data_IF_062401445063
#
_entry.id   IF_062401445063
#
_cell.length_a   1.000
_cell.length_b   1.000
_cell.length_c   1.000
_cell.angle_alpha   90.00
_cell.angle_beta   90.00
_cell.angle_gamma   90.00
#
_symmetry.space_group_name_H-M   'P 1'
#
loop_
_entity.id
_entity.type
_entity.pdbx_description
1 polymer ?
#
# COMPACT_ATOMS: atom_id res chain seq x y z
N UNK A 1 11.08 3.98 10.79
CA UNK A 1 12.19 2.75 11.11
C UNK A 1 12.76 3.00 9.50
N UNK A 2 12.87 2.47 8.17
CA UNK A 2 13.42 2.64 6.72
C UNK A 2 13.97 4.21 6.90
N UNK A 3 13.18 4.96 7.03
CA UNK A 3 13.95 6.62 7.14
C UNK A 3 15.11 6.48 7.70
N UNK A 4 15.12 5.89 9.50
CA UNK A 4 16.19 6.08 10.04
C UNK A 4 17.12 5.13 9.35
N UNK A 5 17.02 3.73 8.84
CA UNK A 5 18.07 3.14 9.02
C UNK A 5 18.94 3.43 7.44
N UNK A 6 18.13 4.31 6.44
CA UNK A 6 18.38 4.82 5.06
C UNK A 6 19.16 5.99 5.07
N UNK A 7 18.69 6.83 6.18
CA UNK A 7 19.51 8.03 6.33
C UNK A 7 18.30 9.14 5.94
N UNK A 8 17.79 9.25 5.25
CA UNK A 8 17.10 10.16 4.37
C UNK A 8 15.08 9.44 3.81
N UNK A 9 14.38 10.45 3.55
CA UNK A 9 13.09 10.25 3.96
C UNK A 9 13.07 10.60 2.47
N UNK A 10 13.69 11.44 1.83
CA UNK A 10 12.93 11.57 0.02
C UNK A 10 13.80 9.28 -0.47
N UNK A 11 14.72 9.33 -0.15
CA UNK A 11 15.30 7.97 -0.32
C UNK A 11 14.52 7.11 -0.40
N UNK A 12 13.68 7.00 0.87
CA UNK A 12 13.10 5.87 1.25
C UNK A 12 11.77 5.84 0.36
N UNK A 13 11.05 7.44 0.03
CA UNK A 13 9.47 7.08 -0.29
C UNK A 13 10.24 7.13 -2.03
N UNK A 14 11.09 7.56 -2.52
CA UNK A 14 11.34 7.30 -4.29
C UNK A 14 11.71 5.48 -4.08
N UNK A 15 12.39 5.17 -3.55
CA UNK A 15 12.37 3.47 -3.53
C UNK A 15 10.41 2.92 -3.33
N UNK A 16 10.50 2.83 -2.29
CA UNK A 16 8.89 2.49 -2.16
C UNK A 16 8.27 3.11 -3.28
N UNK A 17 7.84 4.01 -4.49
CA UNK A 17 7.67 4.39 -5.63
C UNK A 17 7.73 3.67 -6.22
N UNK A 18 9.26 3.48 -6.43
CA UNK A 18 9.87 2.49 -8.04
C UNK A 18 9.83 0.80 -7.67
N UNK A 19 9.65 0.49 -6.36
CA UNK A 19 9.68 -0.82 -6.16
C UNK A 19 8.30 -1.40 -6.17
N UNK A 20 7.01 -0.52 -6.22
CA UNK A 20 5.74 -0.50 -6.23
C UNK A 20 5.33 -0.23 -7.73
N UNK A 21 5.76 0.13 -8.27
CA UNK A 21 5.90 0.53 -9.99
C UNK A 21 6.40 0.21 -10.41
N UNK A 22 6.89 -1.02 -11.13
CA UNK A 22 8.38 -1.51 -11.69
C UNK A 22 8.39 -1.09 -12.94
N UNK A 23 7.40 -1.31 -14.00
CA UNK A 23 6.95 -0.52 -15.25
C UNK A 23 7.03 0.60 -15.76
N UNK A 24 7.13 1.78 -14.65
CA UNK A 24 6.70 2.67 -14.51
C UNK A 24 7.87 3.59 -14.95
N UNK A 25 7.66 4.54 -15.80
CA UNK A 25 8.60 5.45 -16.41
C UNK A 25 8.14 7.15 -15.69
N UNK A 26 9.61 7.64 -14.66
CA UNK A 26 8.53 8.98 -14.08
C UNK A 26 9.50 10.32 -14.03
N UNK A 27 9.64 10.91 -14.56
CA UNK A 27 10.24 12.38 -14.49
C UNK A 27 10.38 13.51 -12.94
N UNK A 28 11.20 14.01 -12.85
CA UNK A 28 11.75 14.72 -11.81
C UNK A 28 10.10 15.51 -10.88
N UNK A 29 9.54 16.25 -11.95
CA UNK A 29 8.42 17.11 -11.02
C UNK A 29 7.25 15.87 -11.07
N UNK A 30 7.06 14.83 -11.20
CA UNK A 30 6.21 13.96 -11.39
C UNK A 30 6.63 13.61 -9.91
N UNK A 31 7.51 12.92 -9.30
CA UNK A 31 8.06 12.50 -8.55
C UNK A 31 8.02 13.07 -7.22
N UNK A 32 8.40 14.99 -7.46
CA UNK A 32 8.10 15.62 -6.41
C UNK A 32 6.81 15.59 -5.66
N UNK A 33 5.87 15.77 -6.75
CA UNK A 33 4.39 15.35 -6.42
C UNK A 33 3.87 14.36 -5.69
N UNK A 34 4.50 13.66 -6.64
CA UNK A 34 4.01 11.90 -5.44
C UNK A 34 3.99 12.08 -4.47
N UNK A 35 5.99 12.20 -4.09
CA UNK A 35 6.33 11.98 -2.64
C UNK A 35 5.98 13.47 -1.65
N UNK A 36 5.33 14.14 -2.02
CA UNK A 36 5.45 15.63 -1.68
C UNK A 36 7.11 16.37 -0.90
N UNK A 37 7.87 16.06 -1.86
CA UNK A 37 9.35 16.87 -1.37
C UNK A 37 9.74 17.71 -2.32
N UNK A 38 10.77 18.65 -1.76
CA UNK A 38 11.50 19.57 -2.52
C UNK A 38 12.04 18.75 -4.27
N UNK A 39 12.37 19.81 -5.31
CA UNK A 39 13.24 19.62 -6.60
C UNK A 39 14.57 18.81 -5.98
N UNK A 40 15.35 19.95 -5.56
CA UNK A 40 16.08 19.96 -5.27
C UNK A 40 16.60 18.45 -4.22
N UNK A 41 16.00 17.79 -3.50
CA UNK A 41 15.89 16.61 -2.42
C UNK A 41 15.86 15.60 -3.68
N UNK A 42 14.96 15.69 -4.04
CA UNK A 42 14.52 14.26 -4.75
C UNK A 42 15.54 14.32 -6.60
N UNK A 43 16.45 15.48 -6.78
CA UNK A 43 17.33 15.72 -8.25
C UNK A 43 18.66 14.65 -6.83
N UNK A 44 18.94 15.22 -5.92
CA UNK A 44 20.19 14.65 -5.23
C UNK A 44 19.95 13.08 -4.69
N UNK A 45 18.70 12.79 -4.57
CA UNK A 45 18.25 11.84 -4.00
C UNK A 45 18.56 10.12 -5.53
N UNK A 46 17.71 11.39 -6.38
CA UNK A 46 17.99 10.53 -8.16
C UNK A 46 19.27 10.12 -8.58
N UNK A 47 20.07 10.92 -8.52
CA UNK A 47 21.27 11.11 -8.59
C UNK A 47 21.99 9.68 -7.65
N UNK A 48 21.92 9.78 -6.64
CA UNK A 48 22.76 9.08 -5.43
C UNK A 48 22.03 7.56 -5.79
N UNK A 49 20.77 7.09 -6.53
CA UNK A 49 19.93 5.59 -6.43
C UNK A 49 20.76 5.54 -7.82
N UNK A 50 20.73 6.47 -9.06
CA UNK A 50 21.39 5.79 -10.34
C UNK A 50 22.58 5.52 -10.19
N UNK A 51 23.51 6.12 -9.34
CA UNK A 51 25.54 5.90 -8.90
C UNK A 51 25.54 4.76 -8.33
N UNK A 52 23.97 4.17 -7.40
CA UNK A 52 23.95 2.82 -7.30
C UNK A 52 23.93 1.66 -8.03
N UNK A 53 23.42 2.43 -8.84
CA UNK A 53 22.55 1.29 -9.91
C UNK A 53 21.31 0.55 -9.77
N UNK A 54 20.58 1.40 -8.52
CA UNK A 54 19.12 0.82 -8.20
C UNK A 54 18.59 1.43 -9.13
N UNK A 55 18.35 2.22 -9.83
CA UNK A 55 17.12 3.08 -10.70
C UNK A 55 18.51 3.12 -11.63
N UNK A 56 17.57 3.21 -13.06
CA UNK A 56 18.25 3.59 -14.40
C UNK A 56 17.41 4.94 -15.26
N UNK A 57 18.29 5.81 -15.85
CA UNK A 57 17.35 6.66 -16.71
C UNK A 57 17.20 5.78 -18.23
N UNK A 58 15.80 5.92 -18.28
CA UNK A 58 15.29 5.63 -19.60
C UNK A 58 14.99 6.34 -20.39
N UNK A 59 15.29 6.58 -21.65
CA UNK A 59 15.26 7.44 -22.73
C UNK A 59 13.83 7.25 -23.11
N UNK A 60 12.97 8.38 -22.86
CA UNK A 60 12.30 8.63 -23.76
C UNK A 60 12.22 8.55 -25.29
N UNK A 61 11.50 7.66 -26.00
CA UNK A 61 11.90 7.05 -27.61
C UNK A 61 10.89 7.90 -27.97
N UNK A 62 9.77 8.56 -27.70
CA UNK A 62 8.83 9.27 -27.93
C UNK A 62 8.49 10.21 -27.02
N UNK A 63 8.75 11.99 -27.51
CA UNK A 63 7.74 12.95 -26.66
C UNK A 63 6.04 13.14 -26.35
N UNK A 64 5.69 11.99 -27.46
CA UNK A 64 4.25 12.09 -28.04
C UNK A 64 3.24 10.74 -26.66
N UNK A 65 4.27 9.86 -26.31
CA UNK A 65 3.34 8.40 -25.71
C UNK A 65 3.36 8.61 -24.34
N UNK A 66 3.12 9.81 -23.65
CA UNK A 66 2.73 9.97 -22.36
C UNK A 66 1.76 11.41 -21.98
N UNK A 67 0.49 10.54 -22.04
CA UNK A 67 -0.81 11.37 -22.00
C UNK A 67 -1.06 12.45 -20.83
N UNK A 68 -0.05 12.91 -20.21
CA UNK A 68 -0.51 13.92 -18.79
C UNK A 68 0.62 15.16 -19.30
N UNK A 69 -0.09 16.10 -19.23
CA UNK A 69 0.55 17.69 -19.04
C UNK A 69 1.04 18.29 -19.60
N UNK A 70 1.30 18.36 -21.14
CA UNK A 70 1.62 19.56 -21.62
C UNK A 70 1.70 21.13 -21.37
N UNK A 71 2.04 21.18 -19.72
CA UNK A 71 2.47 22.57 -19.55
C UNK A 71 4.04 23.23 -19.85
N UNK A 72 3.44 24.54 -20.08
CA UNK A 72 4.83 25.14 -21.75
C UNK A 72 6.20 24.80 -20.85
N UNK A 73 7.09 25.15 -21.63
CA UNK A 73 8.45 25.85 -21.92
C UNK A 73 9.20 25.11 -21.22
N UNK A 74 10.19 24.24 -21.81
CA UNK A 74 11.70 23.80 -21.99
C UNK A 74 11.91 23.00 -23.03
N UNK A 75 12.54 23.28 -24.00
CA UNK A 75 13.29 22.12 -25.14
C UNK A 75 14.45 21.14 -24.38
N UNK A 76 14.46 20.70 -23.34
CA UNK A 76 15.56 19.96 -22.96
C UNK A 76 14.60 18.68 -22.37
N UNK A 77 15.77 17.82 -23.23
CA UNK A 77 15.35 16.53 -23.11
C UNK A 77 15.21 15.94 -21.86
N UNK A 78 13.59 15.84 -22.01
CA UNK A 78 13.26 14.93 -20.13
C UNK A 78 13.86 13.71 -19.76
N UNK A 79 14.53 13.72 -18.54
CA UNK A 79 15.44 12.69 -18.41
C UNK A 79 14.30 11.58 -17.42
N UNK A 80 13.76 10.23 -17.87
CA UNK A 80 13.53 9.17 -17.07
C UNK A 80 13.92 8.40 -16.21
N UNK A 81 13.33 8.24 -14.80
CA UNK A 81 13.75 7.42 -13.82
C UNK A 81 13.35 6.12 -14.11
N UNK A 82 13.56 4.97 -14.01
CA UNK A 82 12.67 3.76 -13.17
C UNK A 82 13.75 2.52 -12.68
N UNK A 83 13.14 1.88 -12.07
CA UNK A 83 13.40 1.08 -10.92
C UNK A 83 14.63 -0.03 -12.21
N UNK A 84 15.88 -0.10 -11.59
CA UNK A 84 16.79 -1.34 -12.62
C UNK A 84 16.15 -2.40 -11.71
N UNK A 85 15.22 -3.33 -12.25
CA UNK A 85 15.13 -4.56 -12.72
C UNK A 85 16.32 -6.15 -11.57
N UNK A 86 17.81 -5.55 -12.91
CA UNK A 86 18.64 -5.98 -12.99
C UNK A 86 19.89 -6.22 -12.04
N UNK A 87 19.36 -4.52 -10.75
CA UNK A 87 20.10 -4.33 -10.04
C UNK A 87 20.35 -5.78 -9.11
N UNK A 88 21.56 -6.11 -8.51
CA UNK A 88 21.65 -7.37 -8.05
C UNK A 88 20.74 -7.17 -6.34
N UNK A 89 20.54 -6.24 -6.24
CA UNK A 89 19.61 -5.82 -4.59
C UNK A 89 18.10 -5.72 -4.75
N UNK A 90 17.95 -5.82 -6.14
CA UNK A 90 16.74 -5.71 -6.44
C UNK A 90 15.75 -6.43 -5.77
N UNK A 91 15.67 -7.79 -5.62
CA UNK A 91 14.69 -8.98 -4.68
C UNK A 91 14.80 -8.69 -3.13
N UNK A 92 16.40 -8.42 -2.80
CA UNK A 92 16.09 -7.96 -1.10
C UNK A 92 15.94 -6.85 -0.68
N UNK A 93 16.02 -5.51 -1.83
CA UNK A 93 14.94 -4.36 -1.20
C UNK A 93 13.63 -4.51 -1.59
N UNK A 94 13.14 -5.25 -2.29
CA UNK A 94 11.70 -5.47 -2.66
C UNK A 94 11.62 -6.49 -1.73
N UNK A 95 12.15 -7.39 -1.00
CA UNK A 95 11.66 -7.85 0.25
C UNK A 95 11.40 -7.28 1.31
N UNK A 96 12.79 -6.32 1.76
CA UNK A 96 12.87 -5.12 2.94
C UNK A 96 11.33 -4.58 2.57
N UNK A 97 11.40 -4.06 1.76
CA UNK A 97 10.14 -2.97 1.50
C UNK A 97 8.91 -3.39 1.76
N UNK A 98 8.27 -4.37 1.10
CA UNK A 98 7.19 -5.44 1.53
C UNK A 98 7.06 -5.87 3.01
N UNK A 99 8.23 -6.38 3.27
CA UNK A 99 7.74 -7.13 4.87
C UNK A 99 8.15 -5.28 6.03
N UNK A 100 8.36 -4.12 5.50
CA UNK A 100 8.26 -2.94 6.37
C UNK A 100 6.73 -2.22 6.02
N UNK A 101 6.28 -2.71 5.15
CA UNK A 101 4.91 -2.35 4.94
C UNK A 101 4.23 -3.05 6.27
N UNK A 102 4.57 -4.62 6.29
CA UNK A 102 3.99 -5.44 7.29
C UNK A 102 4.42 -4.68 8.97
N UNK A 103 5.32 -3.27 8.85
CA UNK A 103 6.17 -2.76 10.70
C UNK A 103 4.78 -1.72 10.60
N UNK A 104 4.54 -1.33 9.36
CA UNK A 104 3.16 -0.11 9.30
C UNK A 104 2.12 -0.17 9.95
N UNK A 105 1.99 -2.24 9.63
CA UNK A 105 0.90 -2.33 10.23
C UNK A 105 0.76 -2.57 11.78
N UNK A 106 1.61 -3.14 12.24
CA UNK A 106 1.68 -3.15 13.71
C UNK A 106 1.59 -1.63 14.47
N UNK A 107 2.17 -0.67 13.99
CA UNK A 107 1.71 0.82 14.72
C UNK A 107 0.65 1.28 13.97
N UNK A 108 -0.09 0.87 12.75
CA UNK A 108 -1.46 1.44 12.20
C UNK A 108 -2.44 0.43 13.60
N UNK A 109 -2.15 -1.26 13.48
CA UNK A 109 -3.31 -1.34 14.66
C UNK A 109 -3.55 -0.84 16.08
N UNK A 110 -2.07 -0.73 16.68
CA UNK A 110 -2.01 -0.04 17.65
C UNK A 110 -2.91 1.21 17.77
N UNK A 111 -2.81 1.80 16.87
CA UNK A 111 -3.51 2.94 16.69
C UNK A 111 -5.15 2.80 16.68
N UNK A 112 -5.56 1.96 15.71
CA UNK A 112 -6.91 1.82 15.88
C UNK A 112 -7.03 0.78 17.36
N UNK A 113 -6.31 -0.01 17.65
CA UNK A 113 -7.11 -0.59 18.92
C UNK A 113 -6.90 0.33 20.13
N UNK A 114 -5.93 1.85 19.95
CA UNK A 114 -6.53 2.87 20.72
C UNK A 114 -7.66 3.37 20.69
N UNK A 115 -8.51 3.34 19.58
CA UNK A 115 -9.41 4.36 18.64
C UNK A 115 -10.69 3.50 19.29
N UNK A 116 -10.33 2.63 20.17
CA UNK A 116 -11.64 1.71 20.43
C UNK A 116 -12.15 0.29 20.22
N UNK A 117 -12.64 -0.43 20.24
CA UNK A 117 -12.27 -2.10 20.12
C UNK A 117 -12.72 -2.37 18.38
N UNK A 118 -11.28 -2.95 18.13
CA UNK A 118 -10.92 -3.69 16.65
C UNK A 118 -11.54 -4.71 16.61
N UNK A 119 -12.44 -5.32 16.42
CA UNK A 119 -12.58 -7.22 15.86
C UNK A 119 -12.07 -7.86 14.52
N UNK A 120 -11.75 -6.73 13.58
CA UNK A 120 -11.40 -7.01 12.66
C UNK A 120 -10.72 -5.81 11.71
N UNK A 121 -9.61 -6.81 10.88
CA UNK A 121 -8.85 -5.50 10.06
C UNK A 121 -8.19 -6.40 8.95
N UNK A 122 -8.32 -5.59 7.48
CA UNK A 122 -8.00 -6.53 6.67
C UNK A 122 -7.40 -5.29 5.68
N UNK A 123 -6.15 -5.77 5.50
CA UNK A 123 -5.71 -4.50 4.37
C UNK A 123 -5.29 -5.23 2.99
N UNK A 124 -5.92 -4.67 2.11
CA UNK A 124 -6.55 -5.04 0.46
C UNK A 124 -5.87 -3.84 -0.13
N UNK A 125 -6.06 -4.57 -1.41
CA UNK A 125 -6.22 -2.96 -2.35
C UNK A 125 -4.22 -2.79 -2.70
N UNK A 126 -3.67 -1.57 -2.21
CA UNK A 126 -2.22 -0.99 -2.48
C UNK A 126 -1.40 -2.07 -1.51
N UNK A 127 -2.11 -2.67 -0.47
CA UNK A 127 -1.58 -3.32 0.60
C UNK A 127 -0.83 -4.71 0.12
N UNK A 128 -1.80 -5.27 -0.77
CA UNK A 128 -1.79 -6.73 -1.78
C UNK A 128 -1.22 -6.28 -2.92
N UNK A 129 -1.09 -5.34 -3.88
CA UNK A 129 -0.45 -4.92 -5.26
C UNK A 129 -1.32 -5.07 -5.80
N UNK A 130 -3.17 -5.01 -5.48
CA UNK A 130 -4.27 -4.75 -6.80
C UNK A 130 -5.16 -3.55 -6.80
N UNK A 131 -5.03 -2.72 -7.38
CA UNK A 131 -5.78 -1.74 -7.85
C UNK A 131 -6.91 -1.00 -8.04
N UNK A 132 -7.64 -3.01 -8.17
CA UNK A 132 -9.27 -2.52 -8.26
C UNK A 132 -9.75 -3.24 -7.14
N UNK A 133 -9.05 -3.45 -6.34
CA UNK A 133 -9.94 -3.57 -4.80
C UNK A 133 -10.76 -2.65 -4.45
N UNK A 134 -12.57 -2.71 -3.95
CA UNK A 134 -13.29 -1.59 -3.52
C UNK A 134 -12.80 -0.78 -2.58
N UNK A 135 -11.85 -1.27 -1.46
CA UNK A 135 -10.69 -0.92 -0.57
C UNK A 135 -9.57 -0.93 -0.30
N UNK A 136 -8.81 -0.41 0.06
CA UNK A 136 -7.31 -0.98 0.13
C UNK A 136 -7.19 -1.03 1.80
N UNK A 137 -8.35 -0.78 2.91
CA UNK A 137 -8.48 -1.14 4.39
C UNK A 137 -9.83 -1.21 4.86
N UNK A 138 -10.10 -2.86 5.20
CA UNK A 138 -11.34 -2.88 5.93
C UNK A 138 -11.41 -3.14 7.24
N UNK A 139 -12.01 -2.52 8.10
CA UNK A 139 -12.09 -2.11 9.85
C UNK A 139 -13.70 -2.89 10.10
N UNK A 140 -13.90 -3.69 11.25
CA UNK A 140 -14.97 -3.96 11.92
C UNK A 140 -14.73 -3.77 13.22
N UNK A 141 -15.37 -2.55 13.63
CA UNK A 141 -15.50 -2.44 15.14
C UNK A 141 -16.09 -1.43 15.97
N UNK A 142 -15.73 -1.62 16.94
CA UNK A 142 -16.68 -0.31 17.71
C UNK A 142 -15.46 0.69 17.83
N UNK A 143 -15.26 2.01 17.12
CA UNK A 143 -14.00 2.77 16.65
C UNK A 143 -14.55 4.11 16.85
N UNK A 144 -13.86 5.43 17.20
CA UNK A 144 -14.15 6.61 17.12
C UNK A 144 -14.05 6.90 15.70
N UNK A 145 -14.66 7.62 14.85
CA UNK A 145 -14.47 8.02 13.44
C UNK A 145 -13.59 9.03 13.72
N UNK A 146 -13.44 9.85 14.06
CA UNK A 146 -11.86 10.84 14.62
C UNK A 146 -10.69 10.20 14.16
N UNK A 147 -10.35 9.40 15.41
CA UNK A 147 -9.56 8.23 15.22
C UNK A 147 -9.06 7.54 14.16
N UNK A 148 -9.94 6.50 14.28
CA UNK A 148 -9.61 5.97 12.51
C UNK A 148 -8.82 7.00 11.40
N UNK A 149 -9.91 7.87 11.09
CA UNK A 149 -9.09 8.97 10.06
C UNK A 149 -7.91 9.85 10.46
N UNK A 150 -7.74 10.05 12.09
CA UNK A 150 -5.99 10.24 12.11
C UNK A 150 -5.07 9.55 11.97
N UNK A 151 -5.70 7.93 12.61
CA UNK A 151 -4.69 6.85 12.19
C UNK A 151 -4.81 6.57 10.71
N UNK A 152 -5.68 6.83 9.63
CA UNK A 152 -5.16 6.41 8.42
C UNK A 152 -4.56 7.68 7.89
N UNK A 153 -4.54 8.90 8.00
CA UNK A 153 -4.07 10.00 7.46
C UNK A 153 -2.40 9.98 7.84
N UNK A 154 -2.24 9.36 9.83
CA UNK A 154 -0.80 8.69 9.67
C UNK A 154 -0.10 8.03 8.77
N UNK A 155 -0.87 6.97 8.46
CA UNK A 155 -0.68 5.97 7.28
C UNK A 155 -0.35 6.29 5.88
N UNK A 156 -1.02 7.39 5.39
CA UNK A 156 -1.08 8.14 3.76
C UNK A 156 0.18 9.04 4.34
N UNK A 157 0.57 9.84 5.60
CA UNK A 157 1.53 10.26 5.43
C UNK A 157 3.44 9.62 5.14
N UNK A 158 3.09 8.44 5.50
CA UNK A 158 4.07 7.61 5.87
C UNK A 158 4.18 6.74 4.11
N UNK A 159 2.99 6.69 3.62
CA UNK A 159 2.87 6.00 2.17
C UNK A 159 3.25 6.85 0.69
N UNK A 160 2.82 8.20 1.47
CA UNK A 160 2.76 9.06 -0.10
C UNK A 160 1.95 8.95 -0.61
N UNK A 161 0.77 8.40 -0.20
CA UNK A 161 -0.70 7.58 -1.06
C UNK A 161 -2.03 7.82 -0.09
N UNK A 162 -2.69 8.43 -0.83
CA UNK A 162 -4.36 8.58 -0.15
C UNK A 162 -4.46 7.25 -0.56
N UNK A 163 -5.32 6.24 0.82
CA UNK A 163 -5.92 5.05 1.61
C UNK A 163 -7.16 5.12 1.91
N UNK A 164 -7.74 4.74 0.82
CA UNK A 164 -9.55 4.06 0.77
C UNK A 164 -10.02 2.92 1.64
N UNK A 165 -10.50 3.57 2.38
CA UNK A 165 -10.90 2.53 3.64
C UNK A 165 -12.67 2.93 4.00
N UNK A 166 -12.81 2.00 4.41
CA UNK A 166 -14.18 1.32 4.81
C UNK A 166 -14.12 0.62 6.77
N UNK A 167 -15.33 1.45 7.29
CA UNK A 167 -15.34 0.88 8.74
C UNK A 167 -16.77 0.58 8.29
N UNK A 168 -16.86 -0.51 9.42
CA UNK A 168 -18.41 -0.99 9.55
C UNK A 168 -18.25 -1.64 11.20
N UNK A 169 -19.58 -0.99 11.91
CA UNK A 169 -19.92 -1.39 13.28
C UNK A 169 -20.47 -2.89 13.02
N UNK A 170 -20.20 -3.67 14.36
CA UNK A 170 -20.49 -4.94 14.55
C UNK A 170 -21.18 -5.46 13.66
N UNK A 171 -22.57 -4.82 14.45
CA UNK A 171 -24.14 -5.17 13.87
C UNK A 171 -24.59 -4.64 12.24
N UNK A 172 -23.36 -3.40 11.89
CA UNK A 172 -23.98 -3.30 10.45
C UNK A 172 -23.23 -4.48 9.36
N UNK A 173 -22.04 -4.79 10.01
CA UNK A 173 -21.71 -5.86 9.12
C UNK A 173 -22.08 -6.87 9.42
N UNK A 174 -22.49 -7.71 10.15
CA UNK A 174 -23.66 -8.66 10.17
C UNK A 174 -24.93 -8.73 9.87
N UNK A 175 -25.48 -7.18 9.80
CA UNK A 175 -26.73 -6.97 9.20
C UNK A 175 -26.84 -6.66 7.60
N UNK A 176 -25.57 -6.30 6.91
CA UNK A 176 -24.84 -6.48 5.60
C UNK A 176 -24.57 -7.80 5.33
N UNK A 177 -24.09 -8.51 5.97
CA UNK A 177 -23.81 -9.86 5.65
C UNK A 177 -25.07 -11.18 5.45
N UNK A 178 -26.08 -10.72 6.31
CA UNK A 178 -27.08 -11.49 5.91
C UNK A 178 -27.88 -11.14 4.77
N UNK A 179 -27.89 -9.58 4.43
CA UNK A 179 -28.59 -8.98 3.29
C UNK A 179 -28.00 -9.29 2.24
N UNK A 180 -26.75 -10.36 2.23
CA UNK A 180 -25.95 -10.38 0.76
C UNK A 180 -25.83 -9.25 0.28
N UNK A 181 -25.33 -7.98 0.98
CA UNK A 181 -24.95 -7.00 0.42
C UNK A 181 -23.58 -7.05 -0.36
N UNK A 182 -23.95 -6.46 -1.63
CA UNK A 182 -22.78 -6.87 -3.11
C UNK A 182 -21.52 -6.03 -2.58
N UNK A 183 -21.49 -4.74 -1.73
CA UNK A 183 -20.15 -4.44 -1.22
C UNK A 183 -19.32 -5.39 -0.33
N UNK A 184 -20.21 -5.50 0.65
CA UNK A 184 -19.15 -6.73 1.69
C UNK A 184 -18.64 -7.49 0.87
N UNK A 185 -19.57 -8.34 -0.13
CA UNK A 185 -18.96 -9.89 -0.70
C UNK A 185 -18.28 -9.22 -1.64
N UNK A 186 -17.69 -8.15 -2.18
CA UNK A 186 -16.71 -7.84 -3.06
C UNK A 186 -15.72 -7.74 -2.25
N UNK A 187 -15.36 -7.32 -1.01
CA UNK A 187 -14.45 -6.99 0.25
C UNK A 187 -14.10 -8.19 0.92
N UNK A 188 -15.02 -9.28 0.84
CA UNK A 188 -14.91 -10.44 1.39
C UNK A 188 -14.25 -11.37 0.77
N UNK A 189 -14.22 -10.97 -0.69
CA UNK A 189 -13.90 -12.10 -2.03
C UNK A 189 -12.56 -11.40 -2.54
N UNK A 190 -12.37 -10.06 -2.44
CA UNK A 190 -10.94 -9.59 -3.26
C UNK A 190 -9.95 -9.60 -1.95
N UNK A 191 -8.40 -9.98 -2.98
CA UNK A 191 -6.96 -10.74 -2.03
C UNK A 191 -6.62 -9.93 -0.98
N UNK A 192 -6.90 -9.93 0.52
CA UNK A 192 -6.54 -9.24 1.58
C UNK A 192 -4.98 -10.57 2.30
N UNK A 193 -4.78 -9.19 3.20
CA UNK A 193 -4.06 -9.62 4.44
C UNK A 193 -5.11 -9.67 5.58
N UNK A 194 -5.35 -10.76 6.29
CA UNK A 194 -6.30 -10.59 7.66
C UNK A 194 -5.20 -10.12 8.60
N UNK A 195 -5.13 -8.66 9.13
CA UNK A 195 -4.20 -8.60 10.37
C UNK A 195 -4.37 -9.18 11.90
N UNK A 196 -6.34 -8.43 12.17
CA UNK A 196 -6.97 -8.96 13.11
C UNK A 196 -8.22 -9.63 12.76
N UNK A 197 -8.28 -10.76 13.47
CA UNK A 197 -9.23 -11.73 13.04
C UNK A 197 -9.91 -12.29 14.50
N UNK A 198 -11.04 -11.35 15.31
CA UNK A 198 -11.70 -11.57 16.21
C UNK A 198 -13.18 -11.96 16.34
N UNK A 199 -13.68 -11.73 14.72
CA UNK A 199 -14.88 -12.24 14.53
C UNK A 199 -15.37 -13.71 15.03
N UNK A 200 -14.61 -14.40 14.91
CA UNK A 200 -14.66 -16.09 15.15
C UNK A 200 -14.61 -16.30 16.25
N UNK A 201 -14.42 -15.52 17.39
CA UNK A 201 -14.55 -15.87 18.86
C UNK A 201 -16.36 -15.27 19.44
N UNK A 202 -16.88 -14.70 18.76
CA UNK A 202 -18.40 -14.32 19.36
C UNK A 202 -19.56 -15.32 18.44
N UNK A 203 -19.11 -15.99 17.41
CA UNK A 203 -20.14 -16.82 16.75
C UNK A 203 -20.12 -18.10 17.16
N UNK A 204 -20.81 -18.37 18.30
CA UNK A 204 -20.52 -19.98 18.64
C UNK A 204 -20.60 -20.91 17.62
N UNK A 205 -19.75 -21.80 18.06
CA UNK A 205 -19.45 -23.16 18.10
C UNK A 205 -20.67 -23.95 17.52
N UNK A 206 -20.89 -23.96 16.05
CA UNK A 206 -21.42 -25.42 15.90
C UNK A 206 -20.76 -25.69 14.33
N UNK A 207 -20.93 -26.89 13.71
CA UNK A 207 -20.59 -27.11 12.30
C UNK A 207 -19.48 -27.13 11.47
N UNK A 208 -18.92 -27.76 11.08
CA UNK A 208 -18.69 -29.21 10.88
C UNK A 208 -17.01 -29.57 10.91
N UNK A 209 -17.15 -30.54 12.03
CA UNK A 209 -16.03 -31.88 11.76
C UNK A 209 -16.79 -32.83 10.81
N UNK A 210 -16.37 -32.69 9.71
CA UNK A 210 -17.18 -33.74 9.10
C UNK A 210 -16.03 -34.03 7.44
N UNK A 211 -14.64 -34.81 7.28
CA UNK A 211 -14.55 -35.79 6.83
C UNK A 211 -13.13 -36.21 7.13
N UNK A 212 -13.44 -36.87 8.27
CA UNK A 212 -13.53 -38.39 8.07
C UNK A 212 -12.24 -39.03 6.83
N UNK A 213 -11.40 -39.31 7.27
CA UNK A 213 -10.67 -39.97 6.41
C UNK A 213 -11.10 -41.45 6.71
N UNK A 214 -10.83 -42.04 4.80
CA UNK A 214 -10.63 -43.25 4.56
C UNK A 214 -10.09 -43.29 3.31
N UNK A 215 -8.76 -44.05 2.99
CA UNK A 215 -8.51 -45.07 2.74
C UNK A 215 -9.10 -45.98 1.52
N UNK A 216 -8.37 -47.16 0.83
CA UNK A 216 -8.24 -48.11 -0.16
C UNK A 216 -7.89 -47.21 -1.71
N UNK A 217 -7.16 -47.97 -1.74
CA UNK A 217 -6.66 -49.48 -1.75
C UNK A 217 -4.76 -49.53 -2.18
#
# INVERSE_FOLDING_TARGET
MLEQLFGSKTRVHLLRLFLANQEECFFVRQLTRKIGAQINAVRNELDNLASMGIIEIAKADNDDDMEGEKIGRSSGQRKYYRINKDCLFFPELRALFSKSGVLLEKQFVQRLSRAGTLQYLALMGYFVGESDAPTDIFIVGKLSKERVTSAVRSLEQGISKEINYTVMNPTEFTYRKELTDRFLYEILDARKVVVVDALLDRTGVESKKQTAGERVK
#
